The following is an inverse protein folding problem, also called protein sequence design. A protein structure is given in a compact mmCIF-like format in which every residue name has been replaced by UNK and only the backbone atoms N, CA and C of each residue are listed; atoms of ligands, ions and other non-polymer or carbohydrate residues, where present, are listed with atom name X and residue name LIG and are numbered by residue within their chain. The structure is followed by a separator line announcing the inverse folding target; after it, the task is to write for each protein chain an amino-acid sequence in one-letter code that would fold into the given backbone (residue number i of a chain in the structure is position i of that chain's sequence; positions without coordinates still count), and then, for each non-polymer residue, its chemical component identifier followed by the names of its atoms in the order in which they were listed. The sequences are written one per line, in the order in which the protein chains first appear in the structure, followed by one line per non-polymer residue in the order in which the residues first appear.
data_IF_692186454434
#
_entry.id   IF_692186454434
#
_cell.length_a   1.000
_cell.length_b   1.000
_cell.length_c   1.000
_cell.angle_alpha   90.00
_cell.angle_beta   90.00
_cell.angle_gamma   90.00
#
_symmetry.space_group_name_H-M   'P 1'
#
loop_
_entity.id
_entity.type
_entity.pdbx_description
1 polymer ?
#
# COMPACT_ATOMS: atom_id res chain seq x y z
N UNK A 1 10.25 24.58 -26.19
CA UNK A 1 9.95 23.66 -25.89
C UNK A 1 9.78 22.19 -26.72
N UNK A 2 9.99 21.01 -26.35
CA UNK A 2 10.33 19.52 -26.79
C UNK A 2 8.69 19.34 -27.22
N UNK A 3 8.11 19.16 -28.46
CA UNK A 3 6.93 18.64 -28.82
C UNK A 3 7.20 17.29 -28.70
N UNK A 4 5.61 16.41 -28.89
CA UNK A 4 5.58 14.96 -28.59
C UNK A 4 5.83 14.32 -30.04
N UNK A 5 6.10 14.94 -30.95
CA UNK A 5 6.92 14.64 -32.47
C UNK A 5 8.38 14.47 -32.54
N UNK A 6 9.00 15.35 -30.94
CA UNK A 6 10.55 14.83 -31.00
C UNK A 6 10.57 14.03 -30.11
N UNK A 7 9.98 13.03 -29.56
CA UNK A 7 10.26 12.06 -28.81
C UNK A 7 10.53 10.84 -29.50
N UNK A 8 11.47 9.62 -29.00
CA UNK A 8 11.72 8.52 -29.71
C UNK A 8 10.61 8.05 -29.05
N UNK A 9 10.21 5.98 -29.62
CA UNK A 9 9.66 5.79 -29.30
C UNK A 9 9.78 4.95 -28.04
N UNK A 10 10.95 4.59 -27.42
CA UNK A 10 11.22 4.34 -26.18
C UNK A 10 10.56 5.73 -25.08
N UNK A 11 11.07 6.91 -25.09
CA UNK A 11 10.79 7.72 -24.74
C UNK A 11 9.36 8.00 -24.63
N UNK A 12 8.27 7.81 -25.61
CA UNK A 12 6.72 8.12 -25.01
C UNK A 12 6.60 6.67 -24.83
N UNK A 13 7.05 5.63 -24.58
CA UNK A 13 6.49 4.42 -23.94
C UNK A 13 6.82 4.69 -22.26
N UNK A 14 8.01 5.18 -22.03
CA UNK A 14 8.13 5.48 -20.42
C UNK A 14 7.29 6.99 -20.23
N UNK A 15 6.66 7.51 -20.83
CA UNK A 15 5.70 9.00 -20.49
C UNK A 15 4.67 7.94 -20.24
N UNK A 16 3.81 6.96 -21.09
CA UNK A 16 2.45 6.43 -20.90
C UNK A 16 3.16 5.22 -19.93
N UNK A 17 4.28 4.78 -19.36
CA UNK A 17 4.04 4.02 -18.53
C UNK A 17 3.76 4.35 -17.04
N UNK A 18 4.90 6.28 -16.93
CA UNK A 18 4.37 6.75 -16.40
C UNK A 18 3.16 7.37 -15.46
N UNK A 19 2.16 7.42 -16.58
CA UNK A 19 0.94 7.85 -16.50
C UNK A 19 0.53 6.99 -16.11
N UNK A 20 0.10 5.81 -16.78
CA UNK A 20 -0.66 4.77 -16.32
C UNK A 20 -0.42 4.13 -14.88
N UNK A 21 1.11 4.06 -14.38
CA UNK A 21 0.75 3.86 -12.92
C UNK A 21 0.31 4.97 -12.30
N UNK A 22 0.73 5.99 -12.50
CA UNK A 22 -0.35 6.93 -11.72
C UNK A 22 -1.52 7.08 -11.84
N UNK A 23 -2.43 6.72 -12.69
CA UNK A 23 -3.13 6.44 -12.41
C UNK A 23 -3.98 5.48 -11.77
N UNK A 24 -3.24 4.24 -12.16
CA UNK A 24 -3.55 2.75 -11.36
C UNK A 24 -3.43 3.12 -10.17
N UNK A 25 -2.45 4.16 -9.47
CA UNK A 25 -2.63 4.28 -7.82
C UNK A 25 -3.63 5.01 -7.32
N UNK A 26 -4.26 5.99 -8.61
CA UNK A 26 -5.41 7.13 -8.22
C UNK A 26 -6.39 6.11 -8.19
N UNK A 27 -6.49 5.34 -8.99
CA UNK A 27 -7.73 4.23 -8.70
C UNK A 27 -7.96 2.84 -8.01
N UNK A 28 -6.62 2.76 -7.89
CA UNK A 28 -6.34 1.27 -7.07
C UNK A 28 -6.15 2.10 -5.49
N UNK A 29 -7.02 2.44 -4.60
CA UNK A 29 -7.14 3.15 -3.62
C UNK A 29 -7.36 1.29 -2.51
N UNK A 30 -7.02 2.30 -1.57
CA UNK A 30 -7.47 0.94 -0.11
C UNK A 30 -9.35 0.42 -0.09
N UNK A 31 -9.53 -0.57 -0.81
CA UNK A 31 -10.67 -1.01 -1.10
C UNK A 31 -11.48 -0.93 0.27
N UNK A 32 -10.76 -1.04 1.62
CA UNK A 32 -11.35 -0.96 3.14
C UNK A 32 -11.63 0.64 3.33
N UNK A 33 -11.03 1.54 2.83
CA UNK A 33 -10.59 2.59 2.97
C UNK A 33 -11.98 3.45 3.56
N UNK A 34 -12.66 3.99 4.95
CA UNK A 34 -13.12 5.02 5.36
C UNK A 34 -14.44 3.67 6.03
N UNK A 35 -13.82 2.38 6.05
CA UNK A 35 -15.16 1.32 6.59
C UNK A 35 -14.65 1.03 8.05
N UNK A 36 -15.19 1.06 8.75
CA UNK A 36 -15.42 1.21 10.28
C UNK A 36 -14.79 -0.45 10.92
N UNK A 37 -14.70 -0.34 11.60
CA UNK A 37 -14.09 -2.44 11.96
C UNK A 37 -15.51 -2.64 12.38
N UNK A 38 -15.49 -3.92 12.15
CA UNK A 38 -16.78 -4.82 13.01
C UNK A 38 -16.37 -4.94 14.27
N UNK A 39 -17.65 -5.07 14.68
CA UNK A 39 -17.23 -5.01 16.80
C UNK A 39 -16.38 -6.46 16.92
N UNK A 40 -16.92 -7.47 16.75
CA UNK A 40 -15.94 -8.47 16.77
C UNK A 40 -14.85 -8.81 16.47
N UNK A 41 -14.33 -7.81 15.49
CA UNK A 41 -12.80 -7.46 15.10
C UNK A 41 -12.19 -6.65 15.73
N UNK A 42 -13.13 -5.51 16.29
CA UNK A 42 -12.47 -4.63 17.14
C UNK A 42 -12.10 -5.35 18.58
N UNK A 43 -12.59 -5.99 19.34
CA UNK A 43 -13.14 -6.68 20.49
C UNK A 43 -11.88 -7.73 20.69
N UNK A 44 -11.87 -8.24 19.33
CA UNK A 44 -10.49 -9.34 19.20
C UNK A 44 -8.83 -8.30 19.08
N UNK A 45 -9.11 -7.54 18.66
CA UNK A 45 -7.09 -6.88 18.47
C UNK A 45 -7.14 -5.84 19.41
N UNK A 46 -8.50 -5.58 20.46
CA UNK A 46 -8.44 -4.86 22.14
C UNK A 46 -8.00 -6.29 23.16
N UNK A 47 -8.32 -7.30 23.00
CA UNK A 47 -7.85 -8.01 23.71
C UNK A 47 -6.60 -8.70 23.51
N UNK A 48 -6.01 -9.04 22.19
CA UNK A 48 -4.70 -9.43 21.59
C UNK A 48 -3.60 -8.08 22.20
N UNK A 49 -4.16 -7.08 22.52
CA UNK A 49 -3.28 -5.46 23.03
C UNK A 49 -3.29 -5.33 24.34
N UNK A 50 -4.04 -6.36 25.52
CA UNK A 50 -3.80 -6.27 26.60
C UNK A 50 -3.49 -7.54 26.95
N UNK A 51 -3.72 -8.40 26.48
CA UNK A 51 -2.78 -9.94 27.30
C UNK A 51 -1.63 -10.03 27.06
N UNK A 52 -1.07 -10.71 27.70
CA UNK A 52 0.70 -10.36 27.74
C UNK A 52 0.72 -11.33 26.75
N UNK A 53 1.27 -10.89 25.53
CA UNK A 53 1.45 -11.78 24.41
C UNK A 53 2.73 -13.42 24.56
N UNK A 54 2.76 -14.09 23.79
CA UNK A 54 3.63 -14.45 23.81
C UNK A 54 4.52 -14.58 22.74
N UNK A 55 5.96 -14.46 22.97
CA UNK A 55 7.14 -14.05 22.08
C UNK A 55 6.99 -14.54 20.86
N UNK A 56 6.49 -13.61 19.91
CA UNK A 56 6.78 -14.19 18.26
C UNK A 56 5.06 -14.08 18.00
N UNK A 57 3.97 -13.51 18.53
CA UNK A 57 2.21 -13.70 18.14
C UNK A 57 2.33 -12.32 17.49
N UNK A 58 2.73 -10.76 18.29
CA UNK A 58 3.13 -10.09 17.32
C UNK A 58 4.21 -9.67 16.97
N UNK A 59 4.66 -8.69 15.99
CA UNK A 59 5.89 -8.35 15.23
C UNK A 59 5.43 -6.49 15.21
N UNK A 60 6.54 -5.74 15.41
CA UNK A 60 7.12 -4.08 14.97
C UNK A 60 6.49 -4.20 13.28
N UNK A 61 5.19 -2.81 13.34
CA UNK A 61 4.91 -3.01 12.08
C UNK A 61 6.13 -2.83 10.92
N UNK A 62 7.50 -2.10 11.45
CA UNK A 62 8.48 -2.17 10.48
C UNK A 62 8.71 -3.05 10.07
N UNK A 63 9.15 -4.33 10.70
CA UNK A 63 9.43 -5.58 10.56
C UNK A 63 8.39 -6.50 9.78
N UNK A 64 6.96 -6.35 9.48
CA UNK A 64 6.20 -6.53 8.87
C UNK A 64 6.68 -6.08 7.57
N UNK A 65 6.49 -4.49 7.86
CA UNK A 65 6.45 -4.32 6.09
C UNK A 65 7.76 -4.46 5.35
N UNK A 66 8.78 -4.76 6.06
CA UNK A 66 10.06 -5.27 5.48
C UNK A 66 10.15 -6.92 4.99
N UNK A 67 9.59 -7.65 5.66
CA UNK A 67 8.63 -8.68 5.17
C UNK A 67 7.96 -8.91 3.49
N UNK A 68 7.35 -7.86 3.74
CA UNK A 68 6.33 -7.88 2.31
C UNK A 68 7.01 -6.80 1.47
N UNK A 69 8.36 -6.76 1.60
CA UNK A 69 8.69 -5.57 0.82
C UNK A 69 8.00 -4.37 0.07
N UNK A 70 7.61 -4.14 1.39
CA UNK A 70 6.84 -2.61 1.65
C UNK A 70 7.68 -1.71 2.41
N UNK A 71 8.20 -0.59 2.30
CA UNK A 71 8.30 0.70 2.66
C UNK A 71 7.62 1.71 4.01
N UNK A 72 8.07 1.40 5.50
CA UNK A 72 7.36 1.94 5.73
C UNK A 72 7.81 3.33 6.59
#
# INVERSE_FOLDING_TARGET
MPTVKDLTIEELKDIIDEVVEEKLRELLTDPDAGLALRPEVQERLLRDLQEPQQDGENIPVADLARRRGLEW
#
